data_IF_463543413976
#
_entry.id   IF_463543413976
#
_cell.length_a   1.000
_cell.length_b   1.000
_cell.length_c   1.000
_cell.angle_alpha   90.00
_cell.angle_beta   90.00
_cell.angle_gamma   90.00
#
_symmetry.space_group_name_H-M   'P 1'
#
loop_
_entity.id
_entity.type
_entity.pdbx_description
1 polymer ?
#
# COMPACT_ATOMS: atom_id res chain seq x y z
N UNK A 1 24.76 6.83 6.20
CA UNK A 1 23.68 7.04 5.77
C UNK A 1 21.60 7.15 6.85
N UNK A 2 21.53 7.92 6.76
CA UNK A 2 19.81 7.31 7.64
C UNK A 2 19.26 6.90 6.56
N UNK A 3 18.43 5.96 7.36
CA UNK A 3 17.33 4.82 7.00
C UNK A 3 16.57 5.49 5.87
N UNK A 4 16.29 4.83 4.91
CA UNK A 4 15.15 5.44 3.81
C UNK A 4 13.75 5.54 4.65
N UNK A 5 13.40 6.76 4.47
CA UNK A 5 11.87 7.07 4.85
C UNK A 5 10.80 5.60 4.57
N UNK A 6 9.99 5.34 5.60
CA UNK A 6 8.99 4.35 5.39
C UNK A 6 7.71 4.91 5.57
N UNK A 7 6.29 4.54 4.87
CA UNK A 7 5.40 4.51 5.13
C UNK A 7 4.14 3.41 5.13
N UNK A 8 3.99 3.37 6.13
CA UNK A 8 2.65 2.62 6.15
C UNK A 8 1.42 2.91 5.61
N UNK A 9 0.66 2.20 4.78
CA UNK A 9 -0.33 2.90 4.20
C UNK A 9 -1.56 1.66 4.11
N UNK A 10 -2.98 1.63 4.74
CA UNK A 10 -3.93 0.59 5.24
C UNK A 10 -4.96 1.06 4.03
N UNK A 11 -5.12 -0.07 3.08
CA UNK A 11 -5.96 0.16 1.61
C UNK A 11 -7.27 -0.93 2.07
N UNK A 12 -8.60 -0.55 1.93
CA UNK A 12 -9.50 -1.35 1.70
C UNK A 12 -10.23 -1.86 1.05
N UNK A 13 -10.57 -3.14 0.86
CA UNK A 13 -11.01 -3.62 -0.27
C UNK A 13 -12.69 -3.46 -0.37
N UNK A 14 -13.03 -2.46 -1.12
CA UNK A 14 -14.55 -2.21 -1.56
C UNK A 14 -15.18 -2.11 -3.22
N UNK A 15 -16.27 -2.29 -2.97
CA UNK A 15 -17.06 -2.59 -4.60
C UNK A 15 -16.93 -1.10 -4.68
N UNK A 16 -16.90 -0.80 -6.63
CA UNK A 16 -16.85 0.70 -7.12
C UNK A 16 -18.53 1.00 -7.32
N UNK A 17 -18.74 1.88 -6.50
CA UNK A 17 -20.46 2.47 -6.68
C UNK A 17 -20.72 2.64 -7.81
N UNK A 18 -20.02 3.28 -8.57
CA UNK A 18 -20.01 3.33 -10.26
C UNK A 18 -20.50 1.93 -11.10
N UNK A 19 -19.86 0.67 -10.92
CA UNK A 19 -19.81 -0.39 -11.41
C UNK A 19 -19.35 -1.53 -10.26
N UNK A 20 -20.72 -2.22 -9.72
CA UNK A 20 -21.11 -3.02 -8.84
C UNK A 20 -19.50 -4.03 -8.82
N UNK A 21 -19.22 -4.54 -9.64
CA UNK A 21 -18.28 -5.72 -9.88
C UNK A 21 -17.25 -5.81 -10.04
N UNK A 22 -16.89 -4.47 -10.48
CA UNK A 22 -15.67 -4.03 -9.81
C UNK A 22 -14.72 -4.19 -8.53
N UNK A 23 -14.05 -4.49 -7.89
CA UNK A 23 -13.36 -4.43 -7.06
C UNK A 23 -12.12 -3.47 -6.85
N UNK A 24 -12.03 -2.36 -6.03
CA UNK A 24 -11.52 -1.30 -5.59
C UNK A 24 -10.74 -1.29 -4.68
N UNK A 25 -9.81 -0.54 -4.12
CA UNK A 25 -8.98 -0.42 -2.98
C UNK A 25 -8.73 1.45 -2.74
N UNK A 26 -9.38 1.18 -1.70
CA UNK A 26 -9.56 2.68 -0.98
C UNK A 26 -8.49 2.96 -0.21
N UNK A 27 -7.68 3.75 0.22
CA UNK A 27 -6.93 4.32 1.12
C UNK A 27 -7.91 4.97 2.50
N UNK A 28 -8.01 3.69 3.29
CA UNK A 28 -7.95 4.29 4.52
C UNK A 28 -7.26 5.76 5.42
N UNK A 29 -6.54 5.34 5.54
CA UNK A 29 -5.81 6.87 5.78
C UNK A 29 -5.14 7.60 4.25
N UNK A 30 -6.20 8.98 4.02
CA UNK A 30 -6.31 10.02 2.79
C UNK A 30 -4.80 10.52 2.70
N UNK A 31 -4.66 10.87 4.27
CA UNK A 31 -3.56 11.48 4.55
C UNK A 31 -2.02 11.07 3.99
N UNK A 32 -2.14 9.87 4.30
CA UNK A 32 -1.08 8.94 3.97
C UNK A 32 0.20 9.56 5.42
N UNK A 33 -0.34 9.76 6.15
CA UNK A 33 0.74 9.70 7.41
C UNK A 33 1.34 8.94 8.03
N UNK A 34 2.49 8.72 8.04
CA UNK A 34 3.32 7.62 8.49
C UNK A 34 2.66 6.87 10.04
N UNK A 35 2.32 5.62 9.50
CA UNK A 35 1.76 5.07 10.88
C UNK A 35 3.38 4.77 11.63
N UNK A 36 2.97 4.96 13.13
CA UNK A 36 4.35 5.13 13.95
C UNK A 36 4.05 4.12 14.74
N UNK A 37 5.04 2.80 14.34
CA UNK A 37 5.21 1.04 15.35
C UNK A 37 5.84 0.40 14.54
N UNK A 38 5.87 -0.54 14.68
CA UNK A 38 7.03 -1.48 13.97
C UNK A 38 6.61 -1.96 12.65
N UNK A 39 5.39 -1.72 12.58
CA UNK A 39 4.30 -2.21 11.38
C UNK A 39 4.06 -3.33 11.88
N UNK A 40 2.96 -4.14 10.97
CA UNK A 40 2.85 -5.61 10.93
C UNK A 40 4.24 -6.07 9.87
N UNK A 41 4.22 -7.58 10.34
CA UNK A 41 4.97 -8.43 9.68
C UNK A 41 4.18 -8.66 8.64
N UNK A 42 4.52 -8.76 7.17
CA UNK A 42 4.10 -8.57 6.14
C UNK A 42 4.58 -9.99 5.27
N UNK A 43 4.00 -10.96 4.73
CA UNK A 43 4.10 -11.70 3.75
C UNK A 43 5.05 -11.09 2.50
N UNK A 44 5.30 -12.29 1.70
CA UNK A 44 6.28 -11.24 0.03
C UNK A 44 4.93 -11.28 -0.61
N UNK A 45 5.25 -10.01 -1.24
CA UNK A 45 4.27 -9.39 -1.86
C UNK A 45 4.10 -10.47 -3.26
N UNK A 46 5.16 -11.47 -3.16
CA UNK A 46 4.69 -12.15 -4.63
C UNK A 46 3.80 -13.44 -4.26
N UNK A 47 3.31 -13.67 -2.77
CA UNK A 47 2.09 -14.54 -2.98
C UNK A 47 0.93 -13.26 -2.89
N UNK A 48 0.97 -12.43 -2.83
CA UNK A 48 -0.27 -11.87 -3.49
C UNK A 48 -0.94 -12.44 -4.42
N UNK A 49 -2.57 -12.18 -4.68
CA UNK A 49 -3.42 -12.71 -5.40
C UNK A 49 -3.41 -11.59 -6.75
N UNK A 50 -2.95 -12.20 -8.23
CA UNK A 50 -2.54 -11.07 -9.27
C UNK A 50 -3.46 -10.00 -9.27
N UNK A 51 -5.39 -9.99 -9.02
CA UNK A 51 -5.55 -9.05 -9.16
C UNK A 51 -5.26 -7.62 -8.15
N UNK A 52 -4.72 -8.37 -7.25
CA UNK A 52 -4.59 -7.14 -5.79
C UNK A 52 -2.74 -6.31 -6.15
N UNK A 53 -2.02 -6.92 -6.87
CA UNK A 53 -0.51 -6.88 -7.65
C UNK A 53 -0.87 -5.71 -8.42
N UNK A 54 -1.85 -6.02 -9.39
CA UNK A 54 -2.37 -5.12 -10.62
C UNK A 54 -2.80 -3.88 -9.94
N UNK A 55 -3.96 -3.97 -9.34
CA UNK A 55 -4.59 -3.14 -8.44
C UNK A 55 -2.92 -2.03 -7.92
N UNK A 56 -2.47 -2.63 -6.75
CA UNK A 56 -1.66 -1.65 -6.41
C UNK A 56 -0.54 -1.07 -7.15
N UNK A 57 -0.16 -2.00 -8.49
CA UNK A 57 0.40 -1.09 -9.46
C UNK A 57 -0.02 -0.10 -9.88
N UNK A 58 -1.35 0.30 -10.36
CA UNK A 58 -2.23 0.73 -10.94
C UNK A 58 -2.36 1.94 -10.14
N UNK A 59 -2.47 1.90 -8.30
CA UNK A 59 -2.41 2.91 -7.42
C UNK A 59 -1.19 3.67 -7.38
N UNK A 60 -0.07 3.07 -7.16
CA UNK A 60 1.44 3.26 -6.92
C UNK A 60 2.47 4.09 -8.45
N UNK A 61 1.49 3.35 -9.54
CA UNK A 61 2.18 4.59 -10.59
C UNK A 61 1.10 5.88 -10.87
N UNK A 62 0.63 6.44 -9.62
CA UNK A 62 -0.11 7.83 -10.21
C UNK A 62 1.13 8.40 -9.49
N UNK A 63 0.89 10.30 -10.06
CA UNK A 63 2.10 10.78 -9.69
C UNK A 63 2.18 11.01 -8.66
N UNK A 64 1.41 10.90 -7.61
CA UNK A 64 1.07 11.45 -5.93
C UNK A 64 2.16 10.09 -5.49
N UNK A 65 2.70 9.47 -5.64
CA UNK A 65 3.63 8.21 -5.30
C UNK A 65 4.97 8.45 -5.93
N UNK A 66 5.14 9.09 -6.82
CA UNK A 66 6.69 9.48 -7.58
C UNK A 66 7.83 9.69 -6.40
N UNK A 67 8.63 8.55 -6.88
CA UNK A 67 10.06 8.05 -5.72
C UNK A 67 9.47 7.33 -4.61
N UNK A 68 8.45 6.64 -4.35
CA UNK A 68 8.33 5.66 -3.81
C UNK A 68 8.41 4.69 -4.72
N UNK A 69 8.97 3.46 -3.94
CA UNK A 69 8.58 2.36 -4.46
C UNK A 69 7.84 1.21 -3.37
N UNK A 70 7.20 0.09 -3.58
CA UNK A 70 6.09 -0.61 -2.98
C UNK A 70 7.41 -1.85 -2.26
N UNK A 71 7.74 -1.98 -1.02
CA UNK A 71 8.64 -3.42 -0.69
C UNK A 71 7.98 -4.13 0.04
N UNK A 72 7.09 -3.99 0.40
CA UNK A 72 5.99 -4.77 1.43
C UNK A 72 4.74 -4.63 1.21
N UNK A 73 3.35 -5.84 0.80
CA UNK A 73 2.20 -6.02 1.07
C UNK A 73 1.54 -7.05 1.34
N UNK A 74 0.86 -6.91 1.87
CA UNK A 74 0.32 -8.41 2.60
C UNK A 74 -1.24 -7.86 3.15
N UNK A 75 -2.31 -9.12 3.71
CA UNK A 75 -3.48 -8.64 4.60
C UNK A 75 -3.32 -8.20 5.55
N UNK A 76 -4.16 -7.56 6.26
CA UNK A 76 -4.28 -6.80 7.07
C UNK A 76 -5.47 -7.30 8.14
N UNK A 77 -5.32 -7.64 9.26
CA UNK A 77 -6.50 -8.52 10.12
C UNK A 77 -6.59 -7.51 10.87
N UNK A 78 -7.57 -6.92 11.29
CA UNK A 78 -8.33 -5.63 12.04
C UNK A 78 -9.44 -6.66 12.57
N UNK A 79 -9.37 -7.51 14.15
CA UNK A 79 -10.56 -7.66 14.80
C UNK A 79 -11.73 -6.35 15.06
N UNK A 80 -11.26 -5.36 15.27
CA UNK A 80 -12.10 -4.20 15.56
C UNK A 80 -13.05 -3.48 14.60
N UNK A 81 -12.44 -4.10 13.13
CA UNK A 81 -13.66 -3.26 12.30
C UNK A 81 -13.92 -4.57 11.17
N UNK A 82 -15.00 -4.04 10.72
CA UNK A 82 -15.60 -5.38 10.00
C UNK A 82 -14.75 -5.16 8.08
N UNK A 83 -14.75 -5.80 7.45
CA UNK A 83 -13.87 -5.69 6.03
C UNK A 83 -12.37 -6.43 6.01
N UNK A 84 -12.48 -6.30 4.29
CA UNK A 84 -11.04 -6.93 4.05
C UNK A 84 -10.15 -5.72 3.69
N UNK A 85 -9.02 -5.65 4.42
CA UNK A 85 -7.48 -4.63 4.68
C UNK A 85 -6.33 -5.23 4.20
N UNK A 86 -5.52 -4.21 3.65
CA UNK A 86 -4.49 -4.65 3.29
C UNK A 86 -3.45 -3.28 3.53
N UNK A 87 -2.19 -4.22 4.20
CA UNK A 87 -1.41 -3.14 4.42
C UNK A 87 0.05 -2.92 3.52
N UNK A 88 0.35 -2.06 3.40
CA UNK A 88 1.37 -1.50 1.94
C UNK A 88 2.18 -0.80 2.72
N UNK A 89 3.60 -0.87 2.57
CA UNK A 89 4.97 -0.56 2.96
C UNK A 89 5.82 -0.07 1.64
N UNK A 90 5.61 1.29 1.49
CA UNK A 90 6.44 2.04 1.01
C UNK A 90 7.48 2.66 1.25
N UNK A 91 8.70 2.63 0.52
CA UNK A 91 9.85 3.05 1.05
C UNK A 91 10.65 4.31 0.04
N UNK A 92 11.05 5.44 0.04
CA UNK A 92 11.30 6.33 -0.60
C UNK A 92 12.84 5.97 -1.43
N UNK A 93 12.75 5.78 -2.60
CA UNK A 93 13.54 5.79 -3.36
C UNK A 93 14.55 6.86 -3.32
N UNK A 94 15.61 7.00 -3.27
CA UNK A 94 16.52 7.90 -3.19
C UNK A 94 17.16 8.34 -4.75
N UNK A 95 16.48 9.78 -5.05
CA UNK A 95 17.56 9.85 -6.55
C UNK A 95 19.16 9.59 -6.43
N UNK A 96 19.35 8.29 -6.39
CA UNK A 96 21.07 8.65 -6.97
C UNK A 96 21.21 9.70 -8.14
N UNK A 97 21.09 10.48 -7.64
CA UNK A 97 21.98 12.12 -8.38
C UNK A 97 23.50 10.93 -8.65
N UNK A 98 23.29 10.41 -10.35
CA UNK A 98 24.70 10.64 -11.25
C UNK A 98 24.99 11.61 -11.39
N UNK A 99 26.09 12.18 -10.59
CA UNK A 99 26.95 13.58 -11.10
C UNK A 99 27.42 13.34 -12.31
#
# INVERSE_FOLDING_TARGET
MPPPSRRLLIFQEARNPQSPSEIVYLPVNKLGLPICGDGPELPSMLELPLRILKAFTDIFNQPKYKGWALVGAGPYHDTSVEGKYYAVVLEQVQEVMVA
#
